data_IF_573729565913
#
_entry.id   IF_573729565913
#
_cell.length_a   1.000
_cell.length_b   1.000
_cell.length_c   1.000
_cell.angle_alpha   90.00
_cell.angle_beta   90.00
_cell.angle_gamma   90.00
#
_symmetry.space_group_name_H-M   'P 1'
#
loop_
_entity.id
_entity.type
_entity.pdbx_description
1 polymer ?
#
# COMPACT_ATOMS: atom_id res chain seq x y z
N UNK A 1 -25.79 -28.30 21.23
CA UNK A 1 -25.67 -27.65 19.54
C UNK A 1 -26.72 -27.27 19.19
N UNK A 2 -26.56 -25.71 18.59
CA UNK A 2 -27.72 -25.21 18.00
C UNK A 2 -27.51 -25.10 16.36
N UNK A 3 -28.57 -25.71 15.86
CA UNK A 3 -27.92 -26.20 13.77
C UNK A 3 -28.83 -24.84 13.80
N UNK A 4 -28.29 -23.90 13.34
CA UNK A 4 -28.91 -23.01 11.91
C UNK A 4 -29.14 -23.65 11.18
N UNK A 5 -30.17 -23.61 10.96
CA UNK A 5 -31.29 -24.24 9.58
C UNK A 5 -31.04 -22.75 8.78
N UNK A 6 -30.25 -22.54 7.72
CA UNK A 6 -30.71 -21.97 6.43
C UNK A 6 -31.87 -22.10 5.72
N UNK A 7 -33.07 -21.29 5.84
CA UNK A 7 -34.09 -21.12 5.57
C UNK A 7 -33.90 -20.69 3.68
N UNK A 8 -34.26 -21.74 2.87
CA UNK A 8 -33.72 -21.27 1.55
C UNK A 8 -35.26 -21.09 1.27
N UNK A 9 -34.84 -19.91 1.16
CA UNK A 9 -36.33 -19.27 0.16
C UNK A 9 -36.17 -19.63 -1.21
N UNK A 10 -37.34 -19.75 -2.05
CA UNK A 10 -37.28 -19.91 -3.59
C UNK A 10 -36.84 -18.94 -4.21
N UNK A 11 -35.33 -18.54 -4.17
CA UNK A 11 -34.95 -17.90 -5.05
C UNK A 11 -35.01 -18.32 -6.64
N UNK A 12 -35.70 -17.44 -7.05
CA UNK A 12 -35.48 -17.79 -8.89
C UNK A 12 -33.99 -17.69 -9.34
N UNK A 13 -33.44 -18.69 -10.06
CA UNK A 13 -32.00 -18.21 -10.57
C UNK A 13 -30.99 -17.00 -11.46
N UNK A 14 -32.42 -15.71 -11.16
CA UNK A 14 -32.82 -14.87 -11.75
C UNK A 14 -31.91 -14.00 -10.74
N UNK A 15 -32.41 -14.35 -9.36
CA UNK A 15 -31.95 -13.61 -8.42
C UNK A 15 -30.42 -14.22 -7.71
N UNK A 16 -29.99 -14.94 -8.11
CA UNK A 16 -28.23 -15.34 -8.22
C UNK A 16 -27.31 -13.99 -8.67
N UNK A 17 -28.17 -13.47 -9.44
CA UNK A 17 -27.66 -12.51 -10.27
C UNK A 17 -27.92 -11.16 -9.99
N UNK A 18 -28.93 -10.95 -9.26
CA UNK A 18 -29.19 -10.13 -8.62
C UNK A 18 -28.31 -9.35 -7.64
N UNK A 19 -27.53 -8.14 -7.04
CA UNK A 19 -26.65 -7.32 -6.85
C UNK A 19 -26.96 -7.61 -4.89
N UNK A 20 -28.37 -7.02 -5.29
CA UNK A 20 -29.38 -6.96 -4.03
C UNK A 20 -29.73 -7.94 -2.88
N UNK A 21 -29.69 -8.97 -3.56
CA UNK A 21 -29.85 -10.07 -3.54
C UNK A 21 -28.63 -11.25 -2.30
N UNK A 22 -26.98 -10.74 -3.22
CA UNK A 22 -26.41 -11.13 -2.82
C UNK A 22 -25.53 -10.14 -1.94
N UNK A 23 -26.07 -9.10 -1.09
CA UNK A 23 -25.89 -8.08 -0.17
C UNK A 23 -24.75 -7.00 -0.64
N UNK A 24 -24.80 -7.30 -1.59
CA UNK A 24 -24.35 -5.88 -2.86
C UNK A 24 -25.47 -5.02 -2.87
N UNK A 25 -25.67 -4.17 -1.80
CA UNK A 25 -26.61 -2.80 -2.09
C UNK A 25 -25.62 -1.65 -2.10
N UNK A 26 -25.84 -0.59 -3.46
CA UNK A 26 -25.67 0.37 -3.33
C UNK A 26 -26.22 1.07 -2.45
N UNK A 27 -26.19 1.89 -1.30
CA UNK A 27 -26.40 2.16 -0.28
C UNK A 27 -26.97 3.64 -0.31
N UNK A 28 -26.58 4.47 -1.67
CA UNK A 28 -27.55 5.45 -2.13
C UNK A 28 -26.50 6.64 -1.82
N UNK A 29 -25.15 5.80 -0.80
CA UNK A 29 -24.31 7.36 0.13
C UNK A 29 -23.58 7.72 -1.30
N UNK A 30 -23.61 6.63 -2.03
CA UNK A 30 -22.41 6.88 -2.88
C UNK A 30 -22.57 8.02 -3.91
N UNK A 31 -21.49 9.31 -3.92
CA UNK A 31 -21.93 10.25 -4.78
C UNK A 31 -22.03 9.65 -6.42
N UNK A 32 -22.47 9.60 -7.24
CA UNK A 32 -22.29 9.30 -8.59
C UNK A 32 -20.93 10.05 -9.12
N UNK A 33 -20.37 8.83 -9.61
CA UNK A 33 -18.59 8.65 -9.85
C UNK A 33 -18.34 10.08 -10.72
N UNK A 34 -19.52 10.82 -11.62
CA UNK A 34 -19.44 12.01 -11.98
C UNK A 34 -19.14 12.89 -11.10
N UNK A 35 -19.77 13.12 -9.84
CA UNK A 35 -19.72 14.19 -9.04
C UNK A 35 -18.15 14.04 -8.05
N UNK A 36 -17.95 12.81 -7.70
CA UNK A 36 -16.72 12.47 -7.35
C UNK A 36 -15.48 12.91 -7.83
N UNK A 37 -15.70 12.98 -9.23
CA UNK A 37 -13.95 13.03 -10.69
C UNK A 37 -14.84 14.46 -9.87
N UNK A 38 -15.54 15.22 -10.35
CA UNK A 38 -15.22 16.65 -9.60
C UNK A 38 -14.73 17.61 -9.03
N UNK A 39 -15.38 16.42 -7.82
CA UNK A 39 -14.76 17.01 -6.16
C UNK A 39 -13.23 16.88 -6.04
N UNK A 40 -12.94 15.75 -6.61
CA UNK A 40 -11.43 15.45 -6.89
C UNK A 40 -10.21 16.48 -7.54
N UNK A 41 -11.09 17.02 -9.06
CA UNK A 41 -10.14 17.79 -9.79
C UNK A 41 -10.72 18.87 -8.90
N UNK A 42 -11.77 19.75 -8.16
CA UNK A 42 -11.70 20.81 -7.52
C UNK A 42 -10.47 20.79 -6.19
N UNK A 43 -10.37 19.28 -5.61
CA UNK A 43 -9.52 19.62 -4.27
C UNK A 43 -7.84 19.67 -4.59
N UNK A 44 -8.09 18.98 -5.80
CA UNK A 44 -6.39 18.47 -6.42
C UNK A 44 -5.53 20.16 -6.58
N UNK A 45 -5.79 21.49 -6.77
CA UNK A 45 -4.76 21.98 -7.03
C UNK A 45 -4.91 22.44 -5.58
N UNK A 46 -5.23 22.02 -4.19
CA UNK A 46 -5.05 22.24 -2.67
C UNK A 46 -4.27 21.72 -2.12
N UNK A 47 -3.79 20.52 -2.71
CA UNK A 47 -2.47 19.28 -2.57
C UNK A 47 -1.35 20.12 -3.39
N UNK A 48 -1.65 20.51 -4.18
CA UNK A 48 -0.23 21.08 -5.11
C UNK A 48 0.67 22.36 -4.57
N UNK A 49 1.96 21.62 -4.43
CA UNK A 49 2.88 22.58 -3.62
C UNK A 49 4.28 22.92 -4.48
N UNK A 50 4.71 23.88 -4.74
CA UNK A 50 5.86 24.03 -6.09
C UNK A 50 7.06 23.77 -5.04
N UNK A 51 8.14 22.84 -4.97
CA UNK A 51 9.26 23.03 -3.91
C UNK A 51 10.38 24.20 -4.51
N UNK A 52 11.34 24.68 -3.74
CA UNK A 52 12.48 25.29 -3.69
C UNK A 52 13.17 25.42 -5.32
N UNK A 53 13.62 24.10 -5.81
CA UNK A 53 14.02 23.25 -6.71
C UNK A 53 12.97 23.77 -7.84
N UNK A 54 11.73 24.19 -7.86
CA UNK A 54 10.70 24.88 -8.66
C UNK A 54 9.98 23.40 -9.37
N UNK A 55 10.40 22.10 -8.66
CA UNK A 55 9.47 20.76 -9.22
C UNK A 55 7.73 20.66 -8.43
N UNK A 56 6.69 20.47 -8.86
CA UNK A 56 5.88 20.15 -8.10
C UNK A 56 5.52 19.07 -7.09
N UNK A 57 5.11 19.09 -5.85
CA UNK A 57 5.24 18.13 -4.90
C UNK A 57 3.59 17.89 -4.77
N UNK A 58 2.61 16.94 -4.86
CA UNK A 58 1.66 16.66 -4.54
C UNK A 58 1.69 15.89 -3.73
N UNK A 59 0.47 15.91 -2.39
CA UNK A 59 -0.08 14.79 -1.08
C UNK A 59 -0.26 13.87 -1.94
N UNK A 60 -0.52 12.45 -1.37
CA UNK A 60 -1.13 11.44 -1.67
C UNK A 60 -2.81 11.40 -1.86
N UNK A 61 -3.22 10.86 -2.82
CA UNK A 61 -4.64 11.33 -3.34
C UNK A 61 -5.05 10.06 -2.14
N UNK A 62 -5.70 10.48 -1.38
CA UNK A 62 -6.62 9.65 -0.36
C UNK A 62 -8.36 10.12 -1.10
N UNK A 63 -8.99 8.90 -1.15
CA UNK A 63 -10.40 8.87 -1.17
C UNK A 63 -10.97 9.42 -0.15
N UNK A 64 -10.74 9.66 1.20
CA UNK A 64 -11.19 10.60 2.04
C UNK A 64 -10.46 11.64 2.36
N UNK A 65 -11.42 12.81 2.41
CA UNK A 65 -10.75 13.89 2.95
C UNK A 65 -9.31 14.55 4.15
N UNK A 66 -9.84 13.04 5.12
CA UNK A 66 -8.36 13.44 5.97
C UNK A 66 -7.87 11.60 5.93
N UNK A 67 -6.50 11.26 5.87
CA UNK A 67 -5.69 10.54 5.54
C UNK A 67 -6.25 9.41 6.82
N UNK A 68 -6.81 8.09 6.45
CA UNK A 68 -6.63 7.02 7.16
C UNK A 68 -5.45 6.93 8.23
N UNK A 69 -5.82 6.67 9.58
CA UNK A 69 -5.54 6.29 10.02
C UNK A 69 -4.60 5.02 9.91
N UNK A 70 -2.58 4.76 9.59
CA UNK A 70 -2.02 3.59 9.36
C UNK A 70 -1.60 2.89 10.56
N UNK A 71 -2.04 1.91 10.51
CA UNK A 71 -1.31 1.25 11.78
C UNK A 71 -0.22 0.84 11.65
N UNK A 72 1.01 1.30 12.78
CA UNK A 72 2.14 0.29 12.63
C UNK A 72 2.24 -1.22 12.76
N UNK A 73 3.37 -1.60 11.72
CA UNK A 73 3.41 -3.13 11.59
C UNK A 73 5.20 -3.36 11.95
N UNK A 74 5.78 -2.62 12.49
CA UNK A 74 7.30 -2.47 12.56
C UNK A 74 7.35 -4.57 13.32
N UNK A 75 6.85 -4.99 14.32
CA UNK A 75 7.58 -6.05 14.49
C UNK A 75 7.17 -7.16 14.10
N UNK A 76 6.00 -6.97 12.49
CA UNK A 76 6.08 -7.58 11.19
C UNK A 76 7.05 -7.61 10.07
N UNK A 77 7.44 -6.06 10.27
CA UNK A 77 8.68 -5.48 9.06
C UNK A 77 10.17 -6.10 9.77
N UNK A 78 9.95 -5.71 11.13
CA UNK A 78 11.31 -6.46 11.34
C UNK A 78 11.47 -8.27 11.11
N UNK A 79 10.73 -8.76 11.61
CA UNK A 79 10.79 -10.32 11.37
C UNK A 79 10.94 -10.66 9.71
N UNK A 80 10.40 -10.11 9.01
CA UNK A 80 10.64 -10.07 7.44
C UNK A 80 11.61 -9.65 7.11
N UNK A 81 12.21 -8.56 7.86
CA UNK A 81 14.14 -8.07 7.54
C UNK A 81 14.51 -9.41 7.59
N UNK A 82 15.07 -9.84 9.06
CA UNK A 82 15.60 -11.21 9.48
C UNK A 82 15.47 -12.08 8.68
N UNK A 83 14.65 -12.22 8.15
CA UNK A 83 14.37 -13.52 7.51
C UNK A 83 14.63 -13.46 5.93
N UNK A 84 14.79 -12.10 5.56
CA UNK A 84 15.03 -12.04 4.05
C UNK A 84 17.14 -11.79 4.10
N UNK A 85 17.00 -11.14 5.25
CA UNK A 85 18.64 -10.67 5.40
C UNK A 85 19.27 -12.35 5.70
N UNK A 86 18.58 -13.26 5.96
CA UNK A 86 19.34 -14.78 6.54
C UNK A 86 18.92 -15.57 4.85
N UNK A 87 18.49 -15.40 4.28
CA UNK A 87 18.37 -15.47 2.97
C UNK A 87 19.57 -15.26 1.83
N UNK A 88 19.32 -13.44 2.13
CA UNK A 88 20.49 -12.91 1.15
C UNK A 88 22.31 -13.77 1.48
N UNK A 89 22.47 -13.97 2.81
CA UNK A 89 23.72 -14.28 3.05
C UNK A 89 23.83 -15.91 2.81
N UNK A 90 22.43 -16.23 2.89
CA UNK A 90 22.73 -18.10 2.47
C UNK A 90 23.00 -18.06 0.75
N UNK A 91 22.49 -16.93 0.27
CA UNK A 91 22.35 -16.93 -1.35
C UNK A 91 24.00 -16.67 -1.44
N UNK A 92 24.12 -15.69 -0.58
CA UNK A 92 25.74 -15.31 -1.06
C UNK A 92 25.26 -13.87 -1.82
N UNK A 93 24.34 -13.49 -2.24
CA UNK A 93 23.83 -11.97 -2.31
C UNK A 93 24.17 -10.94 -1.73
N UNK A 94 25.38 -10.82 -1.07
CA UNK A 94 26.03 -9.81 -0.43
C UNK A 94 26.02 -8.00 -1.09
N UNK A 95 26.24 -7.96 -2.55
CA UNK A 95 25.54 -6.96 -3.51
C UNK A 95 24.39 -6.23 -3.72
N UNK A 96 23.45 -7.00 -3.02
CA UNK A 96 22.35 -6.37 -2.92
C UNK A 96 22.15 -4.72 -1.83
N UNK A 97 22.84 -5.12 -0.89
CA UNK A 97 23.86 -3.73 -0.13
C UNK A 97 23.65 -2.65 -0.59
N UNK A 98 24.49 -2.71 -2.18
CA UNK A 98 24.99 -1.52 -3.02
C UNK A 98 23.98 -0.81 -3.22
N UNK A 99 22.85 -1.77 -3.68
CA UNK A 99 21.49 -1.00 -4.26
C UNK A 99 20.43 0.31 -3.68
N UNK A 100 20.64 0.20 -1.61
CA UNK A 100 20.16 0.80 -1.00
C UNK A 100 21.65 1.78 -0.57
N UNK A 101 22.78 1.65 -0.97
CA UNK A 101 23.58 2.81 -0.83
C UNK A 101 23.40 3.72 -1.81
N UNK A 102 23.51 2.96 -3.06
CA UNK A 102 23.45 3.76 -3.89
C UNK A 102 21.73 4.82 -4.56
N UNK A 103 20.87 4.08 -4.22
CA UNK A 103 19.70 5.09 -3.70
C UNK A 103 19.66 6.48 -2.81
N UNK A 104 20.77 5.78 -1.87
CA UNK A 104 21.24 7.13 -0.82
C UNK A 104 22.01 8.05 -1.31
N UNK A 105 22.97 7.30 -1.83
CA UNK A 105 23.97 8.42 -2.51
C UNK A 105 22.87 9.71 -3.77
N UNK A 106 22.39 8.76 -4.42
CA UNK A 106 21.24 9.38 -5.09
C UNK A 106 20.28 10.03 -4.69
N UNK A 107 19.73 10.07 -3.86
CA UNK A 107 18.64 10.95 -2.38
C UNK A 107 17.01 10.25 -3.13
N UNK A 108 17.35 9.04 -3.11
CA UNK A 108 15.95 8.49 -3.64
C UNK A 108 15.38 7.95 -2.24
N UNK A 109 16.52 7.35 -1.89
CA UNK A 109 16.22 7.08 -0.28
C UNK A 109 16.92 7.59 1.07
N UNK A 110 16.42 8.33 2.22
CA UNK A 110 16.95 8.91 3.36
C UNK A 110 17.14 7.98 4.43
N UNK A 111 18.04 8.28 5.36
CA UNK A 111 17.69 7.96 6.56
C UNK A 111 16.64 8.78 7.47
N UNK A 112 16.16 7.64 8.27
CA UNK A 112 15.11 8.62 9.26
C UNK A 112 15.73 9.02 10.29
N UNK A 113 15.68 10.29 10.28
CA UNK A 113 16.24 11.40 11.50
C UNK A 113 15.91 10.06 13.08
N UNK A 114 16.51 10.68 14.18
CA UNK A 114 16.71 9.70 14.95
C UNK A 114 15.33 10.57 16.16
N UNK A 115 15.10 11.59 15.83
CA UNK A 115 13.65 12.02 16.73
C UNK A 115 12.17 10.71 16.25
N UNK A 116 12.55 10.56 15.15
CA UNK A 116 11.34 10.20 14.11
C UNK A 116 11.05 8.41 14.14
N UNK A 117 12.53 8.16 15.05
CA UNK A 117 12.40 6.47 14.87
C UNK A 117 11.55 5.84 15.62
N UNK A 118 10.58 6.87 16.98
CA UNK A 118 9.75 6.42 17.88
C UNK A 118 8.38 6.97 17.44
N UNK A 119 8.01 7.43 16.48
CA UNK A 119 6.68 8.01 15.53
C UNK A 119 6.29 6.64 15.63
N UNK A 120 4.79 7.29 14.99
CA UNK A 120 4.09 6.23 14.31
C UNK A 120 4.56 6.01 13.34
N UNK A 121 5.35 4.83 12.39
CA UNK A 121 5.66 5.05 11.28
C UNK A 121 4.87 3.22 10.77
N UNK A 122 4.67 2.87 9.24
CA UNK A 122 4.52 2.14 8.24
C UNK A 122 5.69 1.75 7.57
N UNK A 123 6.08 0.35 7.78
CA UNK A 123 7.23 -0.24 6.89
C UNK A 123 6.59 -0.88 5.98
N UNK A 124 6.89 -0.52 4.80
CA UNK A 124 7.21 -1.49 3.81
C UNK A 124 7.91 -2.40 3.15
N UNK A 125 7.30 -3.81 3.02
CA UNK A 125 7.97 -4.96 2.66
C UNK A 125 9.13 -4.85 1.90
N UNK A 126 9.86 -4.87 1.35
CA UNK A 126 10.84 -4.80 0.41
C UNK A 126 11.28 -6.25 0.21
N UNK A 127 10.92 -6.64 -1.37
CA UNK A 127 11.31 -7.88 -1.79
C UNK A 127 12.85 -8.25 -2.84
N UNK A 128 13.39 -8.62 -2.32
CA UNK A 128 14.71 -8.87 -3.39
C UNK A 128 14.25 -9.32 -5.12
N UNK A 129 14.29 -8.77 -5.77
CA UNK A 129 14.32 -9.40 -7.16
C UNK A 129 15.63 -9.58 -7.74
N UNK A 130 15.58 -10.95 -8.26
CA UNK A 130 16.85 -11.41 -9.02
C UNK A 130 16.51 -11.77 -10.42
N UNK A 131 17.28 -10.85 -11.17
CA UNK A 131 17.72 -11.60 -12.76
C UNK A 131 18.33 -12.74 -13.05
N UNK A 132 17.72 -13.71 -13.36
CA UNK A 132 18.76 -14.68 -14.04
C UNK A 132 20.21 -14.88 -14.52
N UNK A 133 20.71 -13.28 -15.12
CA UNK A 133 21.67 -13.21 -15.52
C UNK A 133 22.76 -12.90 -13.92
N UNK A 134 22.32 -12.83 -12.84
CA UNK A 134 23.30 -12.82 -12.14
C UNK A 134 23.48 -13.57 -11.11
N UNK A 135 23.29 -15.06 -11.71
CA UNK A 135 23.71 -16.53 -11.29
C UNK A 135 24.76 -16.87 -11.32
N UNK A 136 25.75 -16.17 -12.76
CA UNK A 136 27.30 -16.26 -12.41
C UNK A 136 27.94 -15.00 -12.72
N UNK A 137 28.35 -14.81 -12.02
CA UNK A 137 29.49 -13.96 -11.06
C UNK A 137 30.48 -14.50 -10.18
N UNK A 138 31.45 -15.01 -11.07
CA UNK A 138 32.66 -15.65 -10.28
C UNK A 138 33.26 -15.37 -9.49
#
# INVERSE_FOLDING_TARGET
>A
MLTSSFFVQNLKVSDLWNLETIGITDDGRRLTKEIEDELAREEFPSYLSRNEEGRYSVGLPWTQKQPPEIPTNRHVAETRLFSITRKLRYLRKYAYDQIFRDWLDEGIIEKVPENDLYERSHYLPHHPGFKPESYHSN
#
